data_IF_867015807891
#
_entry.id   IF_867015807891
#
_cell.length_a   1.000
_cell.length_b   1.000
_cell.length_c   1.000
_cell.angle_alpha   90.00
_cell.angle_beta   90.00
_cell.angle_gamma   90.00
#
_symmetry.space_group_name_H-M   'P 1'
#
loop_
_entity.id
_entity.type
_entity.pdbx_description
1 polymer ?
#
# COMPACT_ATOMS: atom_id res chain seq x y z
N UNK A 1 7.49 30.83 12.85
CA UNK A 1 8.19 31.06 11.46
C UNK A 1 7.92 32.12 10.04
N UNK A 2 9.05 32.88 9.85
CA UNK A 2 8.86 33.52 8.94
C UNK A 2 9.33 33.94 7.78
N UNK A 3 8.76 34.71 6.44
CA UNK A 3 9.52 34.35 5.23
C UNK A 3 9.82 35.44 4.51
N UNK A 4 10.59 36.09 3.73
CA UNK A 4 10.74 37.50 2.99
C UNK A 4 11.35 36.84 1.97
N UNK A 5 10.88 37.24 0.75
CA UNK A 5 11.20 37.50 -0.82
C UNK A 5 11.73 36.05 -0.86
N UNK A 6 11.00 35.22 -0.70
CA UNK A 6 10.51 33.97 -0.89
C UNK A 6 12.36 33.15 -0.63
N UNK A 7 12.05 33.71 0.68
CA UNK A 7 13.38 32.97 2.08
C UNK A 7 12.63 32.67 2.76
N UNK A 8 13.20 31.56 3.79
CA UNK A 8 12.48 31.02 4.96
C UNK A 8 13.38 32.30 6.21
N UNK A 9 13.22 32.30 7.19
CA UNK A 9 13.63 33.01 8.25
C UNK A 9 13.77 32.12 9.61
N UNK A 10 15.12 32.00 10.40
CA UNK A 10 14.62 30.89 11.62
C UNK A 10 15.89 31.62 12.69
N UNK A 11 15.95 32.09 13.54
CA UNK A 11 16.34 32.56 14.59
C UNK A 11 17.49 31.51 15.45
N UNK A 12 18.46 31.07 14.98
CA UNK A 12 19.29 30.25 15.68
C UNK A 12 20.51 30.98 16.65
N UNK A 13 21.24 29.88 17.20
CA UNK A 13 22.29 30.50 18.02
C UNK A 13 23.22 31.40 17.67
N UNK A 14 23.67 32.87 17.82
CA UNK A 14 24.04 33.54 17.00
C UNK A 14 23.75 34.38 16.32
N UNK A 15 22.41 34.37 15.65
CA UNK A 15 21.87 35.14 14.82
C UNK A 15 21.01 34.45 14.04
N UNK A 16 20.37 34.95 13.05
CA UNK A 16 19.38 35.01 12.01
C UNK A 16 19.78 33.98 10.80
N UNK A 17 19.01 33.05 10.12
CA UNK A 17 19.66 32.25 9.59
C UNK A 17 18.45 32.36 8.19
N UNK A 18 19.23 32.84 7.15
CA UNK A 18 17.73 32.56 6.04
C UNK A 18 18.01 31.32 5.06
N UNK A 19 17.42 30.86 4.51
CA UNK A 19 16.95 29.14 4.46
C UNK A 19 16.10 29.52 3.42
N UNK A 20 16.42 28.26 2.10
CA UNK A 20 15.15 27.85 1.01
C UNK A 20 15.03 26.23 1.05
N UNK A 21 13.99 25.78 1.12
CA UNK A 21 14.12 23.85 0.27
C UNK A 21 13.79 24.05 -0.91
N UNK A 22 13.26 22.96 -1.42
CA UNK A 22 12.87 22.79 -2.95
C UNK A 22 12.70 20.82 -2.84
N UNK A 23 11.55 20.31 -2.80
CA UNK A 23 11.36 19.10 -3.39
C UNK A 23 10.82 18.52 -4.94
N UNK A 24 11.07 17.51 -5.19
CA UNK A 24 11.42 17.89 -6.25
C UNK A 24 11.04 16.07 -6.75
N UNK A 25 10.31 15.29 -7.76
CA UNK A 25 10.38 13.81 -8.10
C UNK A 25 11.46 13.22 -7.48
N UNK A 26 11.32 12.39 -6.24
CA UNK A 26 12.21 12.09 -5.50
C UNK A 26 13.91 12.41 -5.36
N UNK A 27 13.84 13.85 -5.28
CA UNK A 27 14.68 15.08 -5.08
C UNK A 27 14.52 16.26 -4.07
N UNK A 28 14.97 15.76 -2.87
CA UNK A 28 15.29 17.44 -2.09
C UNK A 28 16.40 18.03 -1.81
N UNK A 29 16.36 19.16 -1.63
CA UNK A 29 17.55 19.96 -1.46
C UNK A 29 17.13 21.48 -0.86
N UNK A 30 18.15 21.50 -0.23
CA UNK A 30 18.46 22.94 0.65
C UNK A 30 19.07 24.38 0.74
N UNK A 31 19.26 25.01 0.53
CA UNK A 31 20.86 26.05 0.48
C UNK A 31 19.97 26.78 2.05
N UNK A 32 21.07 27.23 2.53
CA UNK A 32 21.02 27.70 4.22
C UNK A 32 22.06 28.79 4.36
N UNK A 33 22.35 29.79 5.01
CA UNK A 33 23.49 31.03 5.19
C UNK A 33 22.98 31.03 6.40
N UNK A 34 23.99 31.94 7.97
CA UNK A 34 24.05 32.04 8.31
C UNK A 34 24.77 33.52 8.51
N UNK A 35 24.60 34.88 7.92
CA UNK A 35 25.33 36.07 7.95
C UNK A 35 26.12 36.25 8.64
N UNK A 36 26.34 36.33 10.08
CA UNK A 36 26.81 37.08 11.15
C UNK A 36 27.87 36.17 11.50
N UNK A 37 27.67 34.87 11.28
CA UNK A 37 28.95 33.59 11.18
C UNK A 37 29.40 33.32 9.84
N UNK A 38 28.80 33.96 9.04
CA UNK A 38 29.73 33.95 7.89
C UNK A 38 29.76 32.55 6.88
N UNK A 39 28.93 31.40 7.49
CA UNK A 39 28.43 30.22 7.45
C UNK A 39 27.07 29.95 6.46
N UNK A 40 27.81 29.15 5.64
CA UNK A 40 26.78 28.76 4.15
C UNK A 40 26.90 26.94 4.32
N UNK A 41 25.41 26.19 3.89
CA UNK A 41 25.33 25.07 4.14
C UNK A 41 24.63 24.61 2.77
N UNK A 42 24.84 23.78 2.32
CA UNK A 42 23.96 23.13 0.87
C UNK A 42 23.43 21.51 1.13
N UNK A 43 22.26 21.12 1.48
CA UNK A 43 21.95 20.16 1.41
C UNK A 43 21.72 19.46 0.07
N UNK A 44 21.50 18.23 -0.23
CA UNK A 44 21.33 17.35 -1.86
C UNK A 44 20.81 16.43 -1.50
N UNK A 45 19.99 15.82 -1.68
CA UNK A 45 19.65 14.57 -1.93
C UNK A 45 18.94 13.70 -2.87
N UNK A 46 18.62 13.00 -3.33
CA UNK A 46 18.16 11.73 -4.94
C UNK A 46 17.52 11.06 -3.81
N UNK A 47 16.75 11.15 -3.13
CA UNK A 47 15.62 10.53 -2.11
C UNK A 47 14.73 11.61 -1.21
N UNK A 48 13.10 11.01 -1.37
CA UNK A 48 12.34 11.50 -0.68
C UNK A 48 12.86 11.95 0.65
N UNK A 49 13.91 12.18 1.08
CA UNK A 49 14.56 12.11 2.41
C UNK A 49 13.71 12.54 3.51
N UNK A 50 12.67 13.76 2.98
CA UNK A 50 11.67 14.61 3.97
C UNK A 50 10.72 13.60 4.24
N UNK A 51 10.43 12.50 3.72
CA UNK A 51 9.48 11.41 4.42
C UNK A 51 9.69 10.44 6.06
N UNK A 52 11.42 10.33 5.87
CA UNK A 52 11.69 9.61 6.69
C UNK A 52 12.30 10.21 8.08
N UNK A 53 13.25 11.87 7.45
CA UNK A 53 14.25 12.59 8.53
C UNK A 53 13.93 13.59 7.96
N UNK A 54 14.53 15.37 8.50
CA UNK A 54 14.71 16.12 7.29
C UNK A 54 15.74 16.69 7.11
N UNK A 55 15.92 16.98 5.91
CA UNK A 55 17.23 17.57 5.28
C UNK A 55 17.39 19.56 5.78
N UNK A 56 16.38 20.03 5.70
CA UNK A 56 16.46 21.23 6.21
C UNK A 56 16.76 21.56 7.52
N UNK A 57 16.57 20.21 8.45
CA UNK A 57 17.48 19.84 10.14
C UNK A 57 18.64 19.75 9.70
N UNK A 58 19.12 19.18 9.23
CA UNK A 58 20.71 18.44 8.98
C UNK A 58 21.43 19.87 8.31
N UNK A 59 20.72 20.82 7.63
CA UNK A 59 21.46 22.09 7.01
C UNK A 59 21.57 22.92 8.16
N UNK A 60 20.64 23.23 9.04
CA UNK A 60 20.72 24.12 10.15
C UNK A 60 21.38 23.81 11.13
N UNK A 61 21.48 21.91 11.55
CA UNK A 61 22.53 21.66 12.67
C UNK A 61 23.85 21.66 12.04
N UNK A 62 24.46 21.66 10.52
CA UNK A 62 25.51 22.44 9.70
C UNK A 62 25.61 23.38 9.88
N UNK A 63 25.03 24.47 10.42
CA UNK A 63 25.02 25.94 10.72
C UNK A 63 25.23 25.78 12.15
N UNK A 64 24.44 25.02 13.02
CA UNK A 64 24.25 25.24 14.50
C UNK A 64 24.26 24.28 15.28
N UNK A 65 24.87 23.23 15.53
CA UNK A 65 24.72 22.06 16.38
C UNK A 65 24.51 21.33 17.54
N UNK A 66 23.69 22.97 17.88
CA UNK A 66 22.92 23.11 19.15
C UNK A 66 21.28 22.84 18.44
N UNK A 67 21.13 22.64 17.06
CA UNK A 67 19.62 22.59 16.74
C UNK A 67 19.56 20.98 16.79
N UNK A 68 17.89 21.03 16.94
CA UNK A 68 17.90 19.61 16.97
C UNK A 68 17.91 18.46 15.73
N UNK A 69 17.97 17.79 15.71
CA UNK A 69 17.79 16.61 14.75
C UNK A 69 16.51 15.80 14.95
N UNK A 70 16.08 15.75 14.28
CA UNK A 70 14.89 14.37 14.09
C UNK A 70 15.50 13.15 14.22
N UNK A 71 15.05 12.61 14.96
CA UNK A 71 15.17 11.13 14.98
C UNK A 71 15.50 10.42 13.79
N UNK A 72 16.28 9.71 13.22
CA UNK A 72 15.81 9.16 11.93
C UNK A 72 14.72 7.91 12.08
N UNK A 73 13.14 8.02 11.24
CA UNK A 73 12.14 6.70 11.32
C UNK A 73 12.62 5.31 10.46
N UNK A 74 12.83 4.68 10.98
CA UNK A 74 13.54 3.34 10.37
C UNK A 74 11.79 2.59 10.21
N UNK A 75 11.72 2.14 8.93
CA UNK A 75 10.38 1.56 9.07
C UNK A 75 10.42 -0.27 9.95
N UNK A 76 9.69 -0.31 10.16
CA UNK A 76 9.31 -1.78 10.58
C UNK A 76 9.56 -2.72 9.75
N UNK A 77 10.56 -3.92 9.76
CA UNK A 77 10.95 -5.03 8.63
C UNK A 77 9.68 -5.99 8.94
N UNK A 78 8.63 -5.80 7.91
CA UNK A 78 7.73 -6.80 7.65
C UNK A 78 7.77 -7.44 6.26
N UNK A 79 8.05 -9.15 6.25
CA UNK A 79 7.73 -9.82 4.90
C UNK A 79 7.08 -9.75 4.51
N UNK A 80 7.32 -10.10 2.93
CA UNK A 80 6.43 -10.03 1.74
C UNK A 80 4.99 -10.78 2.20
N UNK A 81 5.38 -11.88 3.02
CA UNK A 81 4.07 -12.98 2.94
C UNK A 81 2.89 -12.19 4.01
N UNK A 82 3.73 -11.63 4.80
CA UNK A 82 3.21 -10.38 5.71
C UNK A 82 1.97 -9.77 5.28
N UNK A 83 2.93 -9.09 4.44
CA UNK A 83 2.21 -7.88 3.98
C UNK A 83 1.09 -8.40 3.10
N UNK A 84 1.37 -9.59 1.88
CA UNK A 84 0.38 -10.19 1.40
C UNK A 84 -1.03 -10.72 2.36
N UNK A 85 -0.63 -10.95 3.80
CA UNK A 85 -1.70 -10.75 4.25
C UNK A 85 -2.39 -9.85 4.64
N UNK A 86 -2.24 -9.14 4.74
CA UNK A 86 -2.74 -7.40 4.75
C UNK A 86 -3.47 -6.94 3.69
N UNK A 87 -2.69 -7.30 2.82
CA UNK A 87 -3.33 -6.79 1.34
C UNK A 87 -5.05 -7.45 1.19
N UNK A 88 -5.85 -6.55 0.07
CA UNK A 88 -7.45 -6.80 0.36
C UNK A 88 -8.37 -5.80 0.08
N UNK A 89 -9.38 -5.75 -0.24
CA UNK A 89 -10.99 -4.98 0.11
C UNK A 89 -11.12 -4.67 1.40
N UNK A 90 -11.07 -2.85 1.49
CA UNK A 90 -11.91 -2.73 2.88
C UNK A 90 -12.84 -1.82 3.14
N UNK A 91 -14.34 -2.48 3.30
CA UNK A 91 -14.68 -1.13 3.52
C UNK A 91 -15.56 -0.93 4.67
N UNK A 92 -16.34 0.40 5.20
CA UNK A 92 -16.63 0.63 6.19
C UNK A 92 -18.18 0.55 5.82
N UNK A 93 -18.77 0.51 6.91
CA UNK A 93 -20.59 0.66 6.87
C UNK A 93 -21.65 1.59 6.10
N UNK A 94 -20.72 2.67 6.09
CA UNK A 94 -20.97 3.81 5.21
C UNK A 94 -20.41 3.59 4.06
N UNK A 95 -19.95 2.26 3.24
CA UNK A 95 -19.98 2.01 2.04
C UNK A 95 -18.82 2.44 1.06
N UNK A 96 -17.62 2.73 2.46
CA UNK A 96 -16.55 3.91 1.69
C UNK A 96 -15.75 2.51 1.63
N UNK A 97 -14.06 2.43 1.10
CA UNK A 97 -13.55 1.56 0.88
C UNK A 97 -12.24 1.76 0.42
N UNK A 98 -11.10 1.17 1.02
CA UNK A 98 -9.66 0.83 0.78
C UNK A 98 -9.49 -0.32 -0.16
N UNK A 99 -9.00 -0.22 -1.51
CA UNK A 99 -8.13 -1.00 -1.78
C UNK A 99 -6.77 -1.20 -1.67
N UNK A 100 -5.98 -2.57 -1.05
CA UNK A 100 -4.40 -2.35 -0.15
C UNK A 100 -4.13 -3.89 -1.43
N UNK A 101 -3.07 -3.11 -1.86
CA UNK A 101 -2.07 -4.07 -2.98
C UNK A 101 -0.42 -4.13 -2.20
N UNK A 102 0.12 -4.84 -2.31
CA UNK A 102 1.40 -5.05 -2.34
C UNK A 102 2.32 -4.68 -3.48
N UNK A 103 3.44 -3.17 -3.58
CA UNK A 103 3.98 -3.71 -4.70
C UNK A 103 5.16 -3.35 -3.88
N UNK A 104 6.28 -3.69 -4.86
CA UNK A 104 7.85 -3.84 -4.63
C UNK A 104 8.09 -3.39 -2.84
N UNK A 105 7.28 -4.95 -2.28
CA UNK A 105 7.71 -5.19 -0.72
C UNK A 105 6.71 -3.74 0.15
N UNK A 106 6.06 -3.39 -0.34
CA UNK A 106 5.56 -2.09 0.64
C UNK A 106 3.89 -2.22 0.31
N UNK A 107 3.11 -2.15 0.94
CA UNK A 107 2.12 -1.82 0.88
C UNK A 107 1.54 -0.09 0.60
N UNK A 108 0.72 -0.38 -0.44
CA UNK A 108 0.04 0.81 -1.57
C UNK A 108 -1.42 0.51 -1.40
N UNK A 109 -2.28 1.80 -0.42
CA UNK A 109 -3.14 2.01 -0.40
C UNK A 109 -3.79 2.83 -1.24
N UNK A 110 -4.93 2.21 -1.85
CA UNK A 110 -5.59 3.17 -2.98
C UNK A 110 -7.29 3.01 -2.79
N UNK A 111 -7.38 4.80 -2.35
CA UNK A 111 -8.98 5.08 -2.46
C UNK A 111 -10.11 5.73 -3.51
N UNK A 112 -10.72 5.00 -3.70
CA UNK A 112 -11.36 5.20 -5.13
C UNK A 112 -11.68 6.80 -5.34
N UNK A 113 -12.17 7.36 -4.18
CA UNK A 113 -12.87 8.53 -4.12
C UNK A 113 -12.10 9.45 -4.42
N UNK A 114 -10.52 9.33 -4.13
CA UNK A 114 -9.44 10.08 -4.01
C UNK A 114 -8.63 9.76 -5.57
N UNK A 115 -8.98 8.63 -5.97
CA UNK A 115 -7.96 8.51 -6.98
C UNK A 115 -6.70 8.18 -7.07
N UNK A 116 -6.64 8.03 -6.19
CA UNK A 116 -5.10 8.38 -5.44
C UNK A 116 -4.15 6.97 -4.76
N UNK A 117 -3.12 6.98 -5.28
CA UNK A 117 -2.06 5.75 -4.73
C UNK A 117 -1.49 6.34 -3.70
N UNK A 118 -1.42 5.82 -2.23
CA UNK A 118 -0.54 6.27 -1.29
C UNK A 118 0.34 5.16 -0.92
N UNK A 119 1.46 5.15 -0.98
CA UNK A 119 2.37 4.31 -0.03
C UNK A 119 2.40 4.25 1.05
N UNK A 120 2.61 3.11 2.45
CA UNK A 120 2.60 3.55 3.60
C UNK A 120 3.86 2.68 3.90
N UNK A 121 4.58 3.23 5.07
CA UNK A 121 5.24 2.92 5.91
C UNK A 121 5.05 1.80 6.90
N UNK A 122 5.84 0.93 7.04
CA UNK A 122 5.46 -0.31 8.85
C UNK A 122 5.97 0.57 9.62
N UNK A 123 5.30 0.82 10.60
CA UNK A 123 5.28 1.16 12.14
C UNK A 123 6.12 0.22 12.80
N UNK A 124 4.77 -0.81 12.65
CA UNK A 124 4.86 -2.19 13.42
C UNK A 124 4.12 -3.66 12.47
N UNK A 125 4.36 -4.50 12.95
CA UNK A 125 3.41 -5.53 11.63
C UNK A 125 2.19 -5.28 11.30
N UNK A 126 1.37 -4.37 11.91
CA UNK A 126 0.24 -4.18 11.81
C UNK A 126 -0.11 -3.08 12.03
N UNK A 127 0.34 -2.05 12.24
CA UNK A 127 0.37 -0.53 12.13
C UNK A 127 1.27 0.20 10.73
N UNK A 128 0.55 1.08 9.87
CA UNK A 128 1.26 1.62 8.61
C UNK A 128 0.82 3.27 9.30
N UNK A 129 1.70 3.80 8.81
CA UNK A 129 1.60 5.55 8.52
C UNK A 129 1.84 5.74 6.89
N UNK A 130 0.38 6.16 6.42
CA UNK A 130 0.25 6.45 4.72
C UNK A 130 0.92 7.74 4.69
N UNK A 131 1.81 7.40 3.31
CA UNK A 131 3.34 8.79 3.24
C UNK A 131 2.43 9.56 2.00
N UNK A 132 1.59 10.70 2.42
CA UNK A 132 0.99 11.61 1.48
C UNK A 132 0.81 13.09 2.29
N UNK A 133 1.06 14.29 1.30
CA UNK A 133 1.04 15.65 2.17
C UNK A 133 0.01 15.61 2.29
N UNK A 134 -0.63 15.25 1.31
CA UNK A 134 -2.06 15.39 1.34
C UNK A 134 -2.99 14.90 2.83
N UNK A 135 -2.84 13.64 2.97
CA UNK A 135 -3.30 12.82 4.15
C UNK A 135 -3.23 13.76 5.49
N UNK A 136 -2.17 14.49 5.94
CA UNK A 136 -2.13 14.76 6.96
C UNK A 136 -0.44 14.30 7.66
N UNK A 137 -0.43 15.06 8.88
CA UNK A 137 0.65 13.96 9.77
C UNK A 137 0.00 13.10 11.08
N UNK A 138 0.25 12.14 10.54
CA UNK A 138 -0.03 10.88 11.57
C UNK A 138 -1.55 10.40 10.83
N UNK A 139 -1.42 9.99 9.71
CA UNK A 139 -2.33 9.31 9.27
C UNK A 139 -2.14 7.81 9.26
N UNK A 140 -2.51 6.78 10.01
CA UNK A 140 -2.79 5.19 10.01
C UNK A 140 -3.68 4.87 9.79
N UNK A 141 -3.19 3.45 9.03
CA UNK A 141 -4.12 2.57 9.24
C UNK A 141 -3.25 1.45 10.07
N UNK A 142 -4.28 0.26 10.87
CA UNK A 142 -3.84 -0.23 12.49
C UNK A 142 -5.03 -1.62 11.73
N UNK A 143 -4.38 -2.79 11.08
CA UNK A 143 -4.86 -4.22 11.16
C UNK A 143 -5.27 -4.86 12.24
N UNK A 144 -6.40 -5.53 12.43
CA UNK A 144 -6.58 -6.67 13.15
C UNK A 144 -6.41 -8.10 12.45
N UNK A 145 -5.83 -8.85 13.15
CA UNK A 145 -5.18 -10.45 12.62
C UNK A 145 -6.58 -11.39 12.92
N UNK A 146 -6.78 -12.62 12.06
CA UNK A 146 -7.26 -13.42 12.56
C UNK A 146 -6.08 -14.77 12.98
N UNK A 147 -6.39 -15.88 13.83
CA UNK A 147 -5.46 -17.14 14.31
C UNK A 147 -4.77 -17.32 12.73
N UNK A 148 -4.51 -17.11 11.91
CA UNK A 148 -3.54 -17.46 10.47
C UNK A 148 -2.64 -15.99 10.20
N UNK A 149 -2.98 -15.07 11.28
CA UNK A 149 -2.05 -13.70 10.85
C UNK A 149 -2.96 -13.45 9.53
N UNK A 150 -3.83 -13.52 9.38
CA UNK A 150 -3.95 -12.85 7.72
C UNK A 150 -5.05 -11.43 8.39
N UNK A 151 -4.89 -10.68 7.51
CA UNK A 151 -6.33 -9.22 8.18
C UNK A 151 -7.67 -9.54 7.91
N UNK A 152 -8.47 -9.46 8.79
CA UNK A 152 -9.78 -9.27 9.32
C UNK A 152 -10.31 -7.98 8.90
N UNK A 153 -9.91 -6.63 9.54
CA UNK A 153 -10.67 -5.52 9.53
C UNK A 153 -8.84 -4.46 9.64
N UNK A 154 -9.16 -3.12 9.24
CA UNK A 154 -8.55 -2.43 9.35
C UNK A 154 -9.22 -1.14 9.90
N UNK A 155 -8.57 -0.25 10.87
CA UNK A 155 -8.96 0.98 11.75
C UNK A 155 -7.70 2.13 10.91
N UNK A 156 -8.96 2.69 10.52
CA UNK A 156 -7.93 4.25 10.00
C UNK A 156 -8.15 5.36 10.51
N UNK A 157 -7.41 6.01 11.24
CA UNK A 157 -7.12 7.20 11.48
C UNK A 157 -6.38 8.38 10.63
N UNK A 158 -7.36 9.33 10.53
CA UNK A 158 -6.73 10.82 9.91
C UNK A 158 -7.55 11.62 10.28
N UNK A 159 -6.56 13.02 10.97
CA UNK A 159 -6.74 13.87 10.74
C UNK A 159 -7.85 13.90 12.43
N UNK A 160 -7.55 13.22 13.28
CA UNK A 160 -7.61 12.76 14.90
C UNK A 160 -9.36 11.92 14.70
N UNK A 161 -10.01 11.53 13.88
CA UNK A 161 -10.86 10.40 13.36
C UNK A 161 -10.11 9.38 12.95
N UNK A 162 -11.34 8.43 13.50
CA UNK A 162 -10.82 6.73 13.32
C UNK A 162 -12.20 6.29 12.75
N UNK A 163 -11.85 5.41 11.81
CA UNK A 163 -12.95 4.53 10.77
C UNK A 163 -12.77 2.80 10.98
N UNK A 164 -13.33 2.30 11.17
CA UNK A 164 -13.83 1.12 10.94
C UNK A 164 -13.94 0.44 9.58
N UNK A 165 -13.27 -0.22 9.04
CA UNK A 165 -13.72 -0.72 7.65
C UNK A 165 -13.05 -2.53 7.76
N UNK A 166 -14.39 -3.19 7.30
CA UNK A 166 -14.08 -5.00 7.45
C UNK A 166 -13.47 -5.06 6.31
N UNK A 167 -12.43 -6.50 5.99
CA UNK A 167 -12.04 -7.07 5.02
C UNK A 167 -13.12 -7.49 3.98
N UNK A 168 -13.23 -7.35 2.99
CA UNK A 168 -14.01 -7.62 2.35
C UNK A 168 -13.84 -9.53 1.78
N UNK A 169 -14.32 -10.39 1.41
CA UNK A 169 -13.64 -11.59 1.31
C UNK A 169 -13.30 -11.48 -0.01
N UNK A 170 -11.69 -12.40 -0.14
CA UNK A 170 -10.94 -12.10 -1.62
C UNK A 170 -12.32 -13.18 -2.60
N UNK A 171 -12.25 -12.52 -3.55
CA UNK A 171 -12.95 -13.18 -4.86
C UNK A 171 -12.33 -14.38 -5.45
N UNK A 172 -13.70 -15.28 -5.47
CA UNK A 172 -12.87 -16.66 -5.99
C UNK A 172 -12.28 -16.65 -7.53
N UNK A 173 -10.94 -16.61 -6.80
CA UNK A 173 -10.28 -17.10 -8.45
C UNK A 173 -10.25 -18.40 -8.93
N UNK A 174 -10.03 -18.67 -10.33
CA UNK A 174 -10.14 -19.74 -10.99
C UNK A 174 -9.05 -19.95 -11.45
N UNK A 175 -7.81 -20.90 -10.61
CA UNK A 175 -6.64 -21.46 -11.59
C UNK A 175 -6.91 -22.60 -11.98
N UNK A 176 -6.06 -22.62 -13.05
CA UNK A 176 -5.45 -24.20 -13.93
C UNK A 176 -4.40 -24.34 -13.77
N UNK A 177 -4.19 -25.67 -13.50
CA UNK A 177 -2.54 -26.49 -13.29
C UNK A 177 -3.06 -27.63 -14.21
N UNK A 178 -1.99 -28.23 -15.58
CA UNK A 178 -1.79 -29.30 -16.00
C UNK A 178 -1.32 -30.26 -15.08
N UNK A 179 -1.80 -31.65 -15.34
CA UNK A 179 -1.13 -32.78 -14.55
C UNK A 179 -0.91 -34.26 -15.70
N UNK A 180 0.02 -34.20 -16.16
CA UNK A 180 0.30 -35.07 -17.04
C UNK A 180 -1.45 -35.19 -18.05
N UNK A 181 -2.07 -36.09 -17.99
CA UNK A 181 -3.26 -35.82 -18.41
C UNK A 181 -4.57 -36.05 -18.17
N UNK A 182 -4.70 -34.74 -17.18
CA UNK A 182 -6.09 -34.02 -16.82
C UNK A 182 -5.52 -32.79 -16.23
N UNK A 183 -6.30 -31.84 -16.47
CA UNK A 183 -6.57 -30.13 -15.80
C UNK A 183 -6.90 -30.00 -14.53
N UNK A 184 -6.09 -30.08 -13.44
CA UNK A 184 -6.82 -29.44 -12.64
C UNK A 184 -7.45 -28.19 -12.43
N UNK A 185 -8.09 -27.94 -11.74
CA UNK A 185 -9.01 -26.57 -11.93
C UNK A 185 -9.41 -26.30 -10.37
N UNK A 186 -8.95 -25.25 -9.63
CA UNK A 186 -8.64 -25.41 -8.30
C UNK A 186 -9.44 -23.67 -8.04
N UNK A 187 -10.33 -23.57 -7.79
CA UNK A 187 -11.37 -22.15 -6.75
C UNK A 187 -10.83 -21.98 -5.81
N UNK A 188 -9.99 -20.71 -5.44
CA UNK A 188 -9.63 -20.12 -4.26
C UNK A 188 -10.68 -18.95 -4.47
N UNK A 189 -10.21 -18.62 -2.99
CA UNK A 189 -10.92 -17.45 -2.26
C UNK A 189 -11.40 -17.60 -1.14
N UNK A 190 -12.10 -16.88 -0.59
CA UNK A 190 -12.87 -16.53 0.78
C UNK A 190 -14.52 -16.59 0.84
N UNK A 191 -15.05 -16.27 -0.88
CA UNK A 191 -16.21 -16.30 -0.88
C UNK A 191 -16.77 -17.90 -0.85
N UNK A 192 -17.78 -18.00 0.24
CA UNK A 192 -18.08 -19.52 0.54
C UNK A 192 -19.44 -19.58 -0.26
N UNK A 193 -19.88 -18.86 -1.44
CA UNK A 193 -20.86 -19.16 -2.65
C UNK A 193 -20.12 -20.25 -3.31
N UNK A 194 -21.93 -21.02 -4.00
CA UNK A 194 -21.06 -21.56 -5.06
C UNK A 194 -21.01 -21.58 -5.91
N UNK A 195 -20.07 -21.85 -6.97
CA UNK A 195 -19.43 -21.48 -8.06
C UNK A 195 -19.27 -22.59 -9.28
N UNK A 196 -20.37 -22.67 -10.33
CA UNK A 196 -20.39 -23.12 -11.58
C UNK A 196 -19.23 -23.74 -12.51
N UNK A 197 -18.71 -24.54 -12.70
CA UNK A 197 -17.56 -24.61 -13.54
C UNK A 197 -18.24 -24.27 -15.22
N UNK A 198 -17.82 -23.77 -16.07
CA UNK A 198 -18.67 -23.76 -17.45
C UNK A 198 -17.60 -23.59 -18.17
N UNK A 199 -17.12 -24.31 -19.43
CA UNK A 199 -16.41 -24.98 -20.55
C UNK A 199 -17.05 -23.91 -21.50
N UNK A 200 -15.92 -23.65 -22.67
CA UNK A 200 -16.42 -23.13 -23.80
C UNK A 200 -15.31 -23.59 -25.12
N UNK A 201 -15.68 -23.52 -26.40
CA UNK A 201 -14.76 -24.09 -27.62
C UNK A 201 -14.36 -22.90 -27.77
N UNK A 202 -15.54 -21.61 -28.00
CA UNK A 202 -15.29 -20.75 -28.74
C UNK A 202 -14.91 -19.20 -28.28
N UNK A 203 -15.49 -19.22 -26.97
CA UNK A 203 -15.95 -17.85 -25.92
C UNK A 203 -17.40 -17.62 -25.76
N UNK A 204 -17.94 -17.58 -27.28
CA UNK A 204 -19.28 -17.31 -27.09
C UNK A 204 -20.69 -18.15 -26.78
N UNK A 205 -20.19 -19.66 -26.78
CA UNK A 205 -21.42 -20.42 -25.93
C UNK A 205 -20.54 -20.76 -24.73
N UNK A 206 -21.15 -20.77 -23.71
CA UNK A 206 -20.75 -21.30 -22.48
C UNK A 206 -21.52 -22.74 -21.84
N UNK A 207 -21.27 -23.85 -21.34
CA UNK A 207 -21.79 -24.75 -21.07
C UNK A 207 -21.45 -25.09 -19.49
N UNK A 208 -22.24 -25.42 -18.68
CA UNK A 208 -22.18 -26.16 -17.69
C UNK A 208 -21.73 -27.53 -17.46
N UNK A 209 -20.46 -27.66 -16.74
CA UNK A 209 -19.53 -28.68 -16.35
C UNK A 209 -19.32 -29.92 -15.04
N UNK A 210 -19.37 -28.61 -14.18
CA UNK A 210 -19.05 -29.27 -12.72
C UNK A 210 -19.45 -27.75 -11.52
N UNK A 211 -19.55 -28.21 -10.56
CA UNK A 211 -19.30 -27.33 -9.42
C UNK A 211 -18.33 -27.38 -8.26
N UNK A 212 -18.23 -26.31 -8.00
CA UNK A 212 -17.36 -25.99 -7.31
C UNK A 212 -18.06 -25.75 -5.93
N UNK A 213 -18.52 -26.45 -4.63
CA UNK A 213 -19.49 -26.70 -3.82
C UNK A 213 -18.49 -25.61 -2.84
N UNK A 214 -17.96 -25.51 -2.44
CA UNK A 214 -16.92 -24.47 -1.52
C UNK A 214 -15.48 -23.74 -2.50
N UNK A 215 -15.23 -22.73 -2.04
CA UNK A 215 -13.33 -22.49 -1.85
C UNK A 215 -12.71 -23.60 -1.58
N UNK A 216 -11.53 -23.75 -2.16
CA UNK A 216 -10.24 -24.82 -2.29
C UNK A 216 -10.71 -26.04 -2.71
N UNK A 217 -12.10 -25.97 -3.34
CA UNK A 217 -12.44 -27.46 -4.19
C UNK A 217 -11.73 -27.45 -5.84
N UNK A 218 -11.27 -28.49 -5.84
CA UNK A 218 -10.93 -29.05 -7.20
C UNK A 218 -11.21 -30.08 -7.91
N UNK A 219 -11.51 -29.25 -9.67
CA UNK A 219 -12.25 -30.17 -10.39
C UNK A 219 -11.54 -30.81 -11.28
N UNK A 220 -11.40 -31.88 -11.72
CA UNK A 220 -10.17 -32.44 -12.39
C UNK A 220 -10.95 -32.80 -14.13
N UNK A 221 -10.45 -32.77 -14.78
CA UNK A 221 -11.00 -32.71 -16.29
C UNK A 221 -9.92 -33.79 -17.23
N UNK A 222 -10.82 -35.01 -17.83
CA UNK A 222 -9.44 -35.40 -18.75
C UNK A 222 -9.00 -34.20 -19.19
N UNK A 223 -7.76 -34.04 -19.56
CA UNK A 223 -6.62 -33.56 -20.73
C UNK A 223 -6.71 -34.56 -22.04
N UNK A 224 -7.20 -34.12 -23.12
CA UNK A 224 -6.86 -34.50 -24.47
C UNK A 224 -6.13 -33.66 -25.57
N UNK A 225 -4.91 -33.87 -25.63
CA UNK A 225 -3.93 -32.91 -26.92
C UNK A 225 -5.10 -32.73 -27.97
N UNK A 226 -5.62 -33.68 -28.39
CA UNK A 226 -6.16 -34.03 -29.79
C UNK A 226 -7.45 -33.06 -30.14
N UNK A 227 -8.05 -32.63 -28.86
CA UNK A 227 -9.58 -31.99 -28.41
C UNK A 227 -9.27 -30.10 -28.99
N UNK A 228 -9.77 -29.42 -29.27
CA UNK A 228 -9.82 -28.06 -29.32
C UNK A 228 -9.64 -27.21 -27.99
N UNK A 229 -8.92 -26.38 -27.94
CA UNK A 229 -8.68 -25.12 -26.59
C UNK A 229 -10.24 -25.18 -26.21
N UNK A 230 -10.23 -25.38 -24.74
CA UNK A 230 -11.17 -25.70 -23.80
C UNK A 230 -10.56 -24.27 -23.02
N UNK A 231 -11.93 -23.32 -23.02
CA UNK A 231 -11.98 -22.71 -22.00
C UNK A 231 -12.61 -22.70 -20.82
N UNK A 232 -12.24 -21.88 -19.27
CA UNK A 232 -13.07 -22.37 -18.05
C UNK A 232 -12.75 -21.15 -17.87
N UNK A 233 -14.38 -21.20 -16.98
CA UNK A 233 -14.59 -20.24 -16.18
C UNK A 233 -15.17 -20.80 -15.29
N UNK A 234 -14.99 -19.59 -13.57
CA UNK A 234 -15.74 -20.37 -12.64
C UNK A 234 -17.33 -18.75 -12.79
N UNK A 235 -18.50 -19.07 -13.02
CA UNK A 235 -19.39 -18.45 -12.36
C UNK A 235 -19.95 -18.47 -11.44
N UNK A 236 -20.43 -17.77 -10.74
CA UNK A 236 -21.53 -17.35 -9.29
C UNK A 236 -22.49 -18.28 -10.09
N UNK A 237 -22.59 -19.61 -8.75
CA UNK A 237 -23.77 -19.91 -9.01
C UNK A 237 -24.99 -19.83 -8.37
N UNK A 238 -26.00 -18.48 -9.11
CA UNK A 238 -27.33 -18.43 -8.58
C UNK A 238 -28.38 -19.12 -8.93
N UNK A 239 -29.18 -19.36 -7.81
CA UNK A 239 -30.06 -20.45 -7.35
C UNK A 239 -31.55 -20.12 -8.34
#
# INVERSE_FOLDING_TARGET
MQQGLGWWLVDLSGGRVVYHGGDTFGQTALVAFHPARRLGAVVLSNSRANLYASISELGLYLLDSSYPLTTIRRPFQVSTVQLHNLAGQYRSEEGDRFEIRVERDQLIFYHPASRADFPAMAITATRFEALGIELGPNTTGQFELDSNARAVSLKWTQSGRTHDYAREPDPNQLSLRVAKNELELVLTGDDPSPYRLEISENLDEWRPADLFPTPNSTVRIPFDAKVPVRFFRAARHSP
#
